data_IF_761233471581
#
_entry.id   IF_761233471581
#
_cell.length_a   1.000
_cell.length_b   1.000
_cell.length_c   1.000
_cell.angle_alpha   90.00
_cell.angle_beta   90.00
_cell.angle_gamma   90.00
#
_symmetry.space_group_name_H-M   'P 1'
#
loop_
_entity.id
_entity.type
_entity.pdbx_description
1 polymer ?
#
# COMPACT_ATOMS: atom_id res chain seq x y z
N UNK A 1 -53.00 13.77 43.65
CA UNK A 1 -51.90 13.04 44.43
C UNK A 1 -50.75 12.54 42.96
N UNK A 2 -49.69 14.15 42.79
CA UNK A 2 -48.36 13.63 41.68
C UNK A 2 -48.00 12.40 42.03
N UNK A 3 -47.62 11.38 41.33
CA UNK A 3 -46.68 10.35 41.94
C UNK A 3 -44.99 11.06 41.32
N UNK A 4 -44.45 11.85 41.63
CA UNK A 4 -42.79 11.72 41.61
C UNK A 4 -41.70 10.53 40.92
N UNK A 5 -41.82 10.93 39.63
CA UNK A 5 -40.95 9.99 39.14
C UNK A 5 -40.19 10.36 39.15
N UNK A 6 -39.04 9.88 40.38
CA UNK A 6 -37.81 9.83 40.24
C UNK A 6 -37.15 8.92 39.48
N UNK A 7 -36.21 10.28 38.76
CA UNK A 7 -35.45 9.37 37.30
C UNK A 7 -34.07 7.91 38.32
N UNK A 8 -34.48 6.90 38.11
CA UNK A 8 -32.93 6.15 38.70
C UNK A 8 -32.34 6.24 38.05
N UNK A 9 -30.75 6.39 38.14
CA UNK A 9 -29.51 6.07 37.28
C UNK A 9 -29.40 4.64 36.99
N UNK A 10 -28.58 4.57 36.01
CA UNK A 10 -28.82 2.89 35.49
C UNK A 10 -28.46 2.22 36.79
N UNK A 11 -27.43 2.50 37.91
CA UNK A 11 -26.87 1.46 38.52
C UNK A 11 -27.92 1.26 39.13
N UNK A 12 -29.23 1.96 39.70
CA UNK A 12 -30.19 1.79 40.85
C UNK A 12 -31.22 0.62 40.32
N UNK A 13 -31.30 0.75 38.57
CA UNK A 13 -31.57 -0.34 38.29
C UNK A 13 -31.57 -1.46 37.99
N UNK A 14 -30.45 -2.29 38.07
CA UNK A 14 -29.51 -3.51 38.32
C UNK A 14 -29.62 -3.39 39.53
N UNK A 15 -29.77 -3.31 40.49
CA UNK A 15 -30.12 -3.76 41.96
C UNK A 15 -31.55 -4.45 42.13
N UNK A 16 -32.22 -3.71 41.11
CA UNK A 16 -34.07 -4.58 41.34
C UNK A 16 -33.98 -5.47 40.82
N UNK A 17 -33.15 -5.62 39.89
CA UNK A 17 -33.13 -7.40 38.78
C UNK A 17 -33.33 -8.77 39.59
N UNK A 18 -33.91 -9.58 39.48
CA UNK A 18 -34.04 -10.95 39.79
C UNK A 18 -32.52 -11.50 39.39
N UNK A 19 -31.97 -12.17 40.82
CA UNK A 19 -30.24 -12.56 41.05
C UNK A 19 -30.00 -13.16 39.74
N UNK A 20 -31.00 -14.34 39.48
CA UNK A 20 -30.88 -15.42 37.95
C UNK A 20 -30.43 -15.10 36.76
N UNK A 21 -31.28 -13.63 36.46
CA UNK A 21 -30.97 -13.04 35.88
C UNK A 21 -30.11 -11.98 35.38
N UNK A 22 -29.75 -11.42 36.92
CA UNK A 22 -27.97 -10.77 36.70
C UNK A 22 -27.34 -11.76 36.48
N UNK A 23 -27.43 -13.09 37.40
CA UNK A 23 -26.28 -13.80 36.86
C UNK A 23 -26.13 -14.71 35.63
N UNK A 24 -27.29 -15.12 34.64
CA UNK A 24 -27.78 -14.82 33.30
C UNK A 24 -26.73 -13.88 32.20
N UNK A 25 -27.38 -12.84 32.73
CA UNK A 25 -26.60 -11.37 32.04
C UNK A 25 -25.28 -11.80 32.40
N UNK A 26 -24.67 -11.66 32.92
CA UNK A 26 -23.25 -11.26 33.58
C UNK A 26 -22.89 -12.75 32.45
N UNK A 27 -23.16 -14.00 33.02
CA UNK A 27 -22.51 -15.29 31.64
C UNK A 27 -23.37 -14.66 30.38
N UNK A 28 -23.65 -14.76 30.01
CA UNK A 28 -24.06 -13.95 27.98
C UNK A 28 -22.70 -13.02 27.91
N UNK A 29 -23.18 -11.94 28.81
CA UNK A 29 -21.92 -10.28 28.72
C UNK A 29 -20.65 -11.72 28.55
N UNK A 30 -20.29 -12.00 28.87
CA UNK A 30 -18.98 -12.52 29.43
C UNK A 30 -18.40 -13.88 27.93
N UNK A 31 -19.77 -14.38 28.16
CA UNK A 31 -19.79 -15.45 26.87
C UNK A 31 -19.44 -14.64 25.91
N UNK A 32 -20.44 -13.80 25.15
CA UNK A 32 -20.36 -12.52 23.56
C UNK A 32 -18.53 -12.20 24.16
N UNK A 33 -18.26 -11.30 25.20
CA UNK A 33 -16.64 -10.24 24.69
C UNK A 33 -15.35 -11.49 24.50
N UNK A 34 -15.36 -12.60 25.22
CA UNK A 34 -15.05 -14.14 25.47
C UNK A 34 -14.75 -14.23 24.10
N UNK A 35 -15.74 -14.36 23.16
CA UNK A 35 -15.81 -15.22 21.62
C UNK A 35 -15.88 -14.44 20.69
N UNK A 36 -15.82 -12.72 20.84
CA UNK A 36 -15.77 -11.40 19.95
C UNK A 36 -14.39 -11.41 19.76
N UNK A 37 -14.09 -11.63 18.02
CA UNK A 37 -13.12 -11.06 17.41
C UNK A 37 -13.10 -9.67 16.55
N UNK A 38 -12.28 -8.89 16.43
CA UNK A 38 -12.35 -7.42 15.55
C UNK A 38 -13.08 -7.79 14.57
N UNK A 39 -13.63 -7.41 14.20
CA UNK A 39 -14.21 -7.15 12.90
C UNK A 39 -13.82 -6.88 11.45
N UNK A 40 -13.83 -8.11 10.20
CA UNK A 40 -12.74 -7.91 9.59
C UNK A 40 -13.59 -8.39 8.29
N UNK A 41 -13.05 -7.71 7.11
CA UNK A 41 -13.56 -8.02 5.58
C UNK A 41 -12.35 -8.33 4.96
N UNK A 42 -12.34 -9.42 4.50
CA UNK A 42 -11.33 -10.20 3.79
C UNK A 42 -10.23 -10.51 4.88
N UNK A 43 -8.85 -10.08 4.73
CA UNK A 43 -7.82 -10.13 5.57
C UNK A 43 -7.64 -8.86 6.43
N UNK A 44 -8.75 -7.70 6.20
CA UNK A 44 -7.99 -6.49 7.03
C UNK A 44 -9.22 -6.74 7.89
N UNK A 45 -8.21 -5.79 9.54
CA UNK A 45 -9.06 -5.41 10.48
C UNK A 45 -9.76 -4.23 10.05
N UNK A 46 -11.03 -4.16 10.51
CA UNK A 46 -11.89 -3.02 10.47
C UNK A 46 -11.39 -1.85 11.67
N UNK A 47 -10.33 -1.16 11.38
CA UNK A 47 -10.19 -0.33 12.51
C UNK A 47 -11.28 0.89 12.98
N UNK A 48 -10.93 1.38 14.01
CA UNK A 48 -11.82 2.34 13.76
C UNK A 48 -11.95 3.74 13.09
N UNK A 49 -11.20 4.48 12.23
CA UNK A 49 -10.96 5.32 11.16
C UNK A 49 -11.59 4.51 9.56
N UNK A 50 -11.68 3.09 9.72
CA UNK A 50 -12.11 2.81 8.74
C UNK A 50 -13.68 1.84 9.01
N UNK A 51 -14.17 2.13 10.27
CA UNK A 51 -15.04 2.24 10.48
C UNK A 51 -15.70 3.49 9.95
N UNK A 52 -15.94 4.19 11.06
CA UNK A 52 -15.78 5.77 10.64
C UNK A 52 -16.19 6.46 9.14
N UNK A 53 -15.05 6.17 8.27
CA UNK A 53 -15.03 6.17 6.86
C UNK A 53 -16.54 5.80 6.25
N UNK A 54 -16.67 4.44 6.59
CA UNK A 54 -17.66 3.54 6.02
C UNK A 54 -19.00 4.03 6.45
N UNK A 55 -19.51 4.13 7.64
CA UNK A 55 -20.35 5.03 8.60
C UNK A 55 -20.61 6.45 7.61
N UNK A 56 -19.31 7.23 7.39
CA UNK A 56 -19.80 8.22 6.47
C UNK A 56 -20.56 8.18 5.19
N UNK A 57 -19.34 7.25 4.71
CA UNK A 57 -20.34 6.66 2.86
C UNK A 57 -21.80 6.63 3.41
N UNK A 58 -22.13 5.84 4.40
CA UNK A 58 -23.32 5.06 4.49
C UNK A 58 -24.21 6.28 4.61
N UNK A 59 -23.89 7.39 5.54
CA UNK A 59 -24.59 8.60 6.14
C UNK A 59 -25.11 9.44 4.51
N UNK A 60 -23.89 9.73 3.72
CA UNK A 60 -23.64 10.68 2.41
C UNK A 60 -24.75 9.57 1.45
N UNK A 61 -24.60 8.49 1.59
CA UNK A 61 -25.70 7.88 0.73
C UNK A 61 -27.18 7.54 0.91
N UNK A 62 -27.36 7.35 2.19
CA UNK A 62 -28.77 8.09 2.43
C UNK A 62 -29.28 9.25 2.31
N UNK A 63 -28.03 10.24 2.79
CA UNK A 63 -28.62 11.76 2.45
C UNK A 63 -28.88 12.01 0.80
N UNK A 64 -28.47 11.01 0.48
CA UNK A 64 -28.64 11.78 -1.36
C UNK A 64 -29.76 10.54 -1.66
N UNK A 65 -30.14 10.37 -1.11
CA UNK A 65 -31.56 9.02 -1.76
C UNK A 65 -31.09 7.93 -2.04
N UNK A 66 -29.81 7.64 -1.90
CA UNK A 66 -28.78 6.48 -2.69
C UNK A 66 -28.86 5.32 -1.81
N UNK A 67 -28.75 4.15 -2.04
CA UNK A 67 -28.66 2.64 -1.39
C UNK A 67 -27.38 2.50 -0.74
N UNK A 68 -27.00 2.21 0.15
CA UNK A 68 -25.92 2.28 0.56
C UNK A 68 -25.02 1.17 0.46
N UNK A 69 -23.99 0.49 -0.65
CA UNK A 69 -23.75 -0.56 -1.01
C UNK A 69 -22.15 -0.74 -0.05
N UNK A 70 -21.84 -1.77 0.40
CA UNK A 70 -20.83 -2.26 1.49
C UNK A 70 -19.60 -2.15 0.47
N UNK A 71 -19.70 -2.88 -0.62
CA UNK A 71 -18.62 -2.77 -1.84
C UNK A 71 -18.03 -1.52 -2.22
N UNK A 72 -18.53 -0.50 -2.22
CA UNK A 72 -18.43 0.78 -2.81
C UNK A 72 -17.65 1.22 -1.82
N UNK A 73 -18.43 1.20 -0.70
CA UNK A 73 -17.75 2.07 0.70
C UNK A 73 -16.49 1.90 1.23
N UNK A 74 -16.53 0.08 1.23
CA UNK A 74 -14.47 -0.19 1.29
C UNK A 74 -13.88 0.18 0.49
N UNK A 75 -13.93 0.30 -1.15
CA UNK A 75 -13.55 0.43 -1.99
C UNK A 75 -13.07 2.31 -1.87
N UNK A 76 -13.92 2.90 -1.49
CA UNK A 76 -13.58 4.33 -1.54
C UNK A 76 -12.68 4.60 0.08
N UNK A 77 -12.92 3.49 1.02
CA UNK A 77 -12.02 3.61 2.42
C UNK A 77 -10.32 3.09 1.98
N UNK A 78 -10.12 2.06 0.67
CA UNK A 78 -8.96 1.90 0.52
C UNK A 78 -8.20 2.94 -0.16
N UNK A 79 -9.49 3.14 -0.90
CA UNK A 79 -8.79 4.34 -2.04
C UNK A 79 -8.46 5.54 -1.30
N UNK A 80 -8.96 6.21 -0.44
CA UNK A 80 -8.71 7.75 0.45
C UNK A 80 -7.82 7.22 1.10
N UNK A 81 -7.28 5.82 1.61
CA UNK A 81 -5.72 5.79 2.25
C UNK A 81 -4.74 5.96 1.06
N UNK A 82 -4.86 5.26 0.32
CA UNK A 82 -3.84 5.19 -0.64
C UNK A 82 -3.42 6.81 -1.22
N UNK A 83 -4.46 7.51 -1.51
CA UNK A 83 -4.24 8.84 -1.75
C UNK A 83 -3.13 9.72 -0.74
N UNK A 84 -3.93 9.34 0.59
CA UNK A 84 -3.83 10.07 1.73
C UNK A 84 -2.04 10.30 1.58
N UNK A 85 -1.45 8.48 1.49
CA UNK A 85 -0.61 8.15 1.68
C UNK A 85 0.77 8.25 0.35
N UNK A 86 0.01 9.22 -0.92
CA UNK A 86 0.47 9.27 -1.62
C UNK A 86 0.60 11.36 -1.87
N UNK A 87 -0.52 11.82 -1.10
CA UNK A 87 -0.54 13.28 -0.74
C UNK A 87 0.73 13.30 0.23
N UNK A 88 0.70 13.07 0.99
CA UNK A 88 1.92 12.71 1.80
C UNK A 88 3.47 12.64 1.47
N UNK A 89 3.69 11.76 1.05
CA UNK A 89 4.81 11.39 0.32
C UNK A 89 5.25 12.23 -0.87
N UNK A 90 4.35 12.96 -1.22
CA UNK A 90 4.05 13.73 -2.62
C UNK A 90 4.70 15.39 -1.62
N UNK A 91 3.85 15.71 -0.87
CA UNK A 91 4.46 17.03 0.04
C UNK A 91 5.43 16.57 0.53
N UNK A 92 6.06 15.90 1.29
CA UNK A 92 7.80 15.52 1.53
C UNK A 92 8.47 15.62 0.87
N UNK A 93 8.56 14.96 -0.53
CA UNK A 93 8.83 15.29 -1.82
C UNK A 93 9.04 16.85 -2.04
N UNK A 94 8.25 17.15 -2.67
CA UNK A 94 8.07 18.49 -2.63
C UNK A 94 8.53 19.55 -1.66
N UNK A 95 8.67 19.30 -0.50
CA UNK A 95 9.18 20.32 0.52
C UNK A 95 10.91 19.87 0.54
N UNK A 96 11.24 19.11 0.31
CA UNK A 96 12.42 18.89 -0.24
C UNK A 96 13.26 19.49 -1.63
N UNK A 97 12.20 19.99 -2.63
CA UNK A 97 12.61 20.53 -3.48
C UNK A 97 12.35 22.03 -3.19
N UNK A 98 13.52 22.75 -2.99
CA UNK A 98 13.92 24.04 -3.25
C UNK A 98 13.96 24.71 -4.34
N UNK A 99 12.45 25.51 -4.91
CA UNK A 99 12.22 25.53 -5.80
C UNK A 99 12.72 27.16 -6.57
N UNK A 100 13.68 27.92 -5.63
CA UNK A 100 14.34 29.37 -6.31
C UNK A 100 14.78 28.93 -6.83
N UNK A 101 15.80 28.01 -7.50
CA UNK A 101 16.96 27.36 -8.49
C UNK A 101 17.39 27.36 -9.59
N UNK A 102 17.76 28.03 -10.69
CA UNK A 102 17.90 28.24 -12.13
C UNK A 102 18.23 26.89 -12.88
N UNK A 103 17.89 26.39 -13.73
CA UNK A 103 18.10 25.26 -14.74
C UNK A 103 19.19 24.81 -14.79
N UNK A 104 19.56 23.65 -14.27
CA UNK A 104 20.79 22.97 -13.78
C UNK A 104 21.86 22.99 -14.82
N UNK A 105 22.76 23.33 -14.33
CA UNK A 105 24.39 22.94 -15.02
C UNK A 105 24.35 21.61 -14.71
N UNK A 106 25.40 21.13 -15.00
CA UNK A 106 25.63 19.74 -15.47
C UNK A 106 26.19 19.10 -13.91
N UNK A 107 26.84 19.90 -12.99
CA UNK A 107 27.20 20.13 -12.22
C UNK A 107 26.36 19.76 -10.69
N UNK A 108 25.69 20.88 -10.87
CA UNK A 108 24.16 20.57 -10.03
C UNK A 108 23.43 19.25 -10.40
N UNK A 109 23.16 18.96 -11.46
CA UNK A 109 22.47 17.57 -11.82
C UNK A 109 23.20 16.51 -11.15
N UNK A 110 24.70 16.51 -11.27
CA UNK A 110 25.25 15.33 -10.54
C UNK A 110 25.01 15.18 -8.90
N UNK A 111 25.32 16.34 -8.61
CA UNK A 111 24.60 16.82 -6.69
C UNK A 111 23.15 16.35 -6.74
N UNK A 112 21.98 16.25 -7.31
CA UNK A 112 21.10 16.14 -7.02
C UNK A 112 21.01 14.62 -7.14
N UNK A 113 21.72 13.84 -7.93
CA UNK A 113 21.62 12.51 -8.64
C UNK A 113 22.25 12.04 -7.91
N UNK A 114 23.04 11.75 -7.03
CA UNK A 114 23.67 11.94 -5.58
C UNK A 114 23.02 11.86 -4.12
N UNK A 115 22.36 12.82 -4.56
CA UNK A 115 21.37 12.96 -3.11
C UNK A 115 19.75 12.02 -2.97
N UNK A 116 19.61 12.37 -4.43
CA UNK A 116 18.28 11.31 -4.69
C UNK A 116 18.92 9.69 -4.63
N UNK A 117 19.98 9.05 -4.67
CA UNK A 117 20.73 8.03 -4.71
C UNK A 117 20.75 7.43 -3.30
N UNK A 118 21.04 8.65 -2.47
CA UNK A 118 21.19 8.75 -1.06
C UNK A 118 19.88 8.72 -0.38
N UNK A 119 18.69 9.50 -0.79
CA UNK A 119 17.52 9.61 0.33
C UNK A 119 16.91 7.98 -0.21
N UNK A 120 16.93 7.79 -1.58
CA UNK A 120 16.51 6.34 -2.11
C UNK A 120 17.15 4.97 -0.91
N UNK A 121 18.38 5.24 -0.76
CA UNK A 121 18.95 4.52 -0.13
C UNK A 121 18.27 3.67 0.97
N UNK A 122 18.34 5.22 2.15
CA UNK A 122 17.52 5.43 3.39
C UNK A 122 15.88 5.10 3.53
N UNK A 123 15.22 5.19 2.46
CA UNK A 123 14.16 4.75 2.47
C UNK A 123 13.84 3.53 1.78
N UNK A 124 14.51 2.62 0.72
CA UNK A 124 14.15 2.04 0.54
C UNK A 124 13.67 0.61 0.81
N UNK A 125 14.23 0.04 2.79
CA UNK A 125 13.94 -0.93 3.19
C UNK A 125 12.28 -0.64 3.99
N UNK A 126 12.28 0.56 4.76
CA UNK A 126 11.03 1.17 4.88
C UNK A 126 10.11 0.85 4.27
N UNK A 127 10.27 1.04 3.11
CA UNK A 127 9.11 1.26 2.15
C UNK A 127 8.56 0.23 1.43
N UNK A 128 9.39 -0.75 1.42
CA UNK A 128 9.14 -1.92 0.90
C UNK A 128 7.99 -3.07 2.13
N UNK A 129 9.14 -2.36 3.28
CA UNK A 129 8.03 -3.33 4.79
C UNK A 129 6.67 -2.56 4.66
N UNK A 130 6.07 -1.63 4.27
CA UNK A 130 5.55 -0.68 4.23
C UNK A 130 4.28 -1.29 2.80
N UNK A 131 4.52 -1.63 2.39
CA UNK A 131 4.18 -1.73 0.91
C UNK A 131 3.53 -3.68 0.58
N UNK A 132 4.55 -4.64 1.37
CA UNK A 132 3.94 -5.74 1.44
C UNK A 132 2.85 -5.97 2.37
N UNK A 133 2.08 -4.99 3.42
CA UNK A 133 1.48 -4.70 4.07
C UNK A 133 0.24 -4.10 3.99
N UNK A 134 0.26 -3.76 2.29
CA UNK A 134 -0.90 -2.85 1.52
C UNK A 134 -1.66 -3.73 1.12
N UNK A 135 -2.93 -3.49 0.61
CA UNK A 135 -3.85 -4.67 -0.51
C UNK A 135 -3.04 -5.16 -1.29
N UNK A 136 -2.83 -6.54 -1.40
CA UNK A 136 -1.82 -7.75 -1.82
C UNK A 136 -2.19 -7.62 -3.62
N UNK A 137 -2.91 -7.07 -4.40
CA UNK A 137 -2.82 -5.86 -5.74
C UNK A 137 -1.67 -5.11 -5.69
N UNK A 138 -2.65 -4.14 -5.21
CA UNK A 138 -1.67 -2.67 -5.41
C UNK A 138 -0.59 -2.53 -4.54
N UNK A 139 0.11 -3.53 -3.46
CA UNK A 139 1.34 -3.68 -2.91
C UNK A 139 2.01 -4.02 -4.02
N UNK A 140 1.82 -5.20 -4.18
CA UNK A 140 2.65 -6.06 -5.68
C UNK A 140 3.13 -5.23 -6.68
N UNK A 141 1.88 -4.66 -7.56
CA UNK A 141 2.10 -3.61 -8.57
C UNK A 141 3.09 -2.44 -8.37
N UNK A 142 3.04 -1.80 -7.26
CA UNK A 142 3.96 -0.83 -6.78
C UNK A 142 5.14 -1.25 -6.01
N UNK A 143 5.13 -2.41 -5.70
CA UNK A 143 6.68 -2.87 -5.02
C UNK A 143 7.47 -3.07 -6.52
N UNK A 144 6.97 -4.04 -7.55
CA UNK A 144 7.12 -4.22 -8.87
C UNK A 144 7.85 -2.99 -9.65
N UNK A 145 7.43 -1.83 -9.56
CA UNK A 145 7.48 -0.69 -9.95
C UNK A 145 8.95 -0.08 -9.50
N UNK A 146 8.54 -0.20 -8.03
CA UNK A 146 9.70 0.80 -7.57
C UNK A 146 10.67 -0.40 -7.41
N UNK A 147 10.86 -1.54 -7.31
CA UNK A 147 12.00 -2.68 -7.78
C UNK A 147 12.54 -1.59 -9.10
N UNK A 148 12.16 -2.02 -10.30
CA UNK A 148 12.71 -1.28 -11.65
C UNK A 148 13.37 0.06 -11.47
N UNK A 149 12.46 0.79 -10.73
CA UNK A 149 13.19 2.27 -10.69
C UNK A 149 14.42 2.16 -9.68
N UNK A 150 14.37 1.08 -8.98
CA UNK A 150 15.45 1.16 -7.84
C UNK A 150 16.97 0.68 -9.09
N UNK A 151 16.71 -0.80 -9.75
CA UNK A 151 17.63 -0.78 -10.64
C UNK A 151 18.49 0.26 -11.77
N UNK A 152 17.07 0.97 -12.13
CA UNK A 152 17.24 2.57 -13.26
C UNK A 152 18.11 3.24 -12.19
N UNK A 153 17.79 3.58 -11.22
CA UNK A 153 18.73 4.62 -10.33
C UNK A 153 19.90 4.03 -9.54
N UNK A 154 19.98 3.39 -9.84
CA UNK A 154 21.25 2.58 -9.48
C UNK A 154 22.21 2.57 -10.38
N UNK A 155 21.12 2.07 -11.21
CA UNK A 155 22.59 1.81 -12.72
C UNK A 155 23.23 3.03 -12.92
N UNK A 156 24.79 3.08 -12.78
CA UNK A 156 25.84 3.88 -12.91
C UNK A 156 26.28 3.96 -14.61
N UNK A 157 25.68 3.24 -15.58
CA UNK A 157 26.15 3.11 -16.81
C UNK A 157 25.22 2.29 -17.27
N UNK A 158 23.69 2.18 -18.55
CA UNK A 158 22.86 1.61 -18.81
C UNK A 158 23.46 0.30 -19.31
N UNK A 159 24.66 0.21 -19.43
CA UNK A 159 25.26 -1.31 -19.84
C UNK A 159 25.69 -2.58 -19.68
N UNK A 160 25.75 -1.98 -18.51
CA UNK A 160 26.85 -2.97 -17.61
C UNK A 160 26.58 -3.76 -16.29
N UNK A 161 25.54 -3.15 -15.59
CA UNK A 161 24.89 -3.32 -14.21
C UNK A 161 23.39 -3.99 -14.48
N UNK A 162 23.88 -5.35 -13.68
CA UNK A 162 22.86 -6.10 -13.59
C UNK A 162 21.52 -5.72 -12.89
N UNK A 163 20.01 -5.70 -13.47
CA UNK A 163 19.50 -6.08 -12.68
C UNK A 163 19.02 -6.70 -11.80
N UNK A 164 19.13 -6.21 -10.65
CA UNK A 164 19.42 -7.53 -9.42
C UNK A 164 18.00 -7.54 -8.62
N UNK A 165 16.82 -6.82 -8.84
CA UNK A 165 15.29 -7.14 -9.10
C UNK A 165 15.02 -7.64 -9.82
N UNK A 166 15.12 -8.76 -10.99
CA UNK A 166 14.81 -8.80 -11.89
C UNK A 166 13.70 -9.69 -12.35
N UNK A 167 14.11 -10.53 -10.99
CA UNK A 167 13.17 -12.08 -10.80
C UNK A 167 11.76 -12.21 -9.86
N UNK A 168 12.52 -11.05 -8.86
CA UNK A 168 11.45 -10.61 -7.52
C UNK A 168 10.24 -10.20 -9.14
N UNK A 169 10.36 -8.91 -9.68
CA UNK A 169 9.50 -8.30 -10.26
C UNK A 169 8.98 -9.29 -11.20
N UNK A 170 9.30 -9.94 -12.21
CA UNK A 170 8.71 -11.35 -13.10
C UNK A 170 7.52 -12.12 -11.74
N UNK A 171 7.95 -12.62 -10.87
CA UNK A 171 7.58 -12.98 -10.36
C UNK A 171 6.45 -12.15 -9.32
N UNK A 172 6.25 -11.08 -9.20
CA UNK A 172 5.42 -10.02 -9.00
C UNK A 172 3.87 -10.12 -10.14
N UNK A 173 4.65 -9.44 -11.13
CA UNK A 173 3.93 -9.90 -12.17
C UNK A 173 2.75 -10.88 -12.37
N UNK A 174 3.60 -11.73 -12.30
CA UNK A 174 3.15 -13.18 -12.39
C UNK A 174 1.79 -13.74 -11.51
N UNK A 175 2.10 -13.24 -10.38
CA UNK A 175 1.11 -13.45 -9.20
C UNK A 175 -0.03 -12.25 -9.40
N UNK A 176 0.06 -11.45 -9.99
CA UNK A 176 -0.62 -10.08 -10.48
C UNK A 176 -1.77 -10.64 -11.11
N UNK A 177 -1.02 -11.29 -12.23
CA UNK A 177 -1.54 -11.88 -13.56
C UNK A 177 -3.19 -13.05 -12.95
N UNK A 178 -2.59 -13.72 -12.03
CA UNK A 178 -3.17 -14.85 -11.35
C UNK A 178 -4.24 -14.10 -10.05
N UNK A 179 -3.96 -13.44 -9.76
CA UNK A 179 -4.63 -12.55 -8.67
C UNK A 179 -5.64 -11.08 -9.01
N UNK A 180 -5.78 -10.66 -10.24
CA UNK A 180 -6.24 -10.10 -10.75
C UNK A 180 -6.30 -10.58 -12.32
N UNK A 181 -7.44 -11.07 -13.36
CA UNK A 181 -7.99 -11.41 -14.32
C UNK A 181 -8.09 -10.04 -15.10
N UNK A 182 -8.80 -8.99 -14.43
CA UNK A 182 -9.52 -7.70 -15.26
C UNK A 182 -8.74 -6.99 -15.90
N UNK A 183 -7.58 -7.22 -15.59
CA UNK A 183 -6.13 -6.28 -15.86
C UNK A 183 -4.86 -7.48 -16.16
N UNK A 184 -5.37 -8.96 -16.65
CA UNK A 184 -4.22 -9.74 -16.78
C UNK A 184 -3.14 -8.97 -17.92
N UNK A 185 -3.72 -7.97 -19.25
CA UNK A 185 -3.41 -8.28 -20.37
C UNK A 185 -2.27 -7.03 -20.20
N UNK A 186 -2.69 -5.96 -18.91
CA UNK A 186 -1.57 -5.02 -18.82
C UNK A 186 -0.50 -5.37 -18.05
N UNK A 187 -0.70 -6.59 -17.25
CA UNK A 187 0.34 -7.27 -16.60
C UNK A 187 1.38 -7.78 -17.61
N UNK A 188 0.76 -8.58 -18.43
CA UNK A 188 1.25 -9.86 -19.10
C UNK A 188 2.45 -8.76 -20.34
N UNK A 189 1.86 -7.29 -20.43
CA UNK A 189 2.76 -6.57 -21.39
C UNK A 189 3.91 -5.88 -20.63
N UNK A 190 3.55 -5.36 -19.30
CA UNK A 190 4.89 -4.73 -18.46
C UNK A 190 5.34 -5.98 -18.01
N UNK A 191 5.13 -7.40 -17.72
CA UNK A 191 6.19 -8.80 -17.62
C UNK A 191 7.16 -8.19 -18.64
N UNK A 192 6.28 -8.72 -20.27
CA UNK A 192 6.97 -8.57 -21.73
C UNK A 192 8.06 -7.45 -21.08
N UNK A 193 7.54 -6.54 -20.91
CA UNK A 193 9.09 -4.89 -20.98
C UNK A 193 9.95 -5.82 -20.08
N UNK A 194 9.61 -5.79 -18.76
CA UNK A 194 10.61 -6.40 -18.06
C UNK A 194 11.72 -7.30 -18.85
N UNK A 195 10.92 -8.35 -18.88
CA UNK A 195 11.78 -9.44 -19.41
C UNK A 195 12.43 -8.98 -21.01
N UNK A 196 11.74 -8.11 -21.93
CA UNK A 196 12.52 -8.00 -22.95
C UNK A 196 13.73 -7.36 -22.42
N UNK A 197 14.22 -5.73 -21.42
CA UNK A 197 15.24 -5.60 -21.08
C UNK A 197 16.55 -6.44 -20.54
N UNK A 198 15.41 -7.50 -19.65
CA UNK A 198 16.85 -8.57 -19.40
C UNK A 198 17.35 -8.87 -20.50
N UNK A 199 16.64 -9.35 -21.41
CA UNK A 199 17.30 -10.29 -23.17
C UNK A 199 18.47 -8.68 -23.33
N UNK A 200 17.29 -7.73 -23.60
CA UNK A 200 18.58 -6.62 -23.65
C UNK A 200 19.85 -6.23 -23.66
N UNK A 201 19.61 -6.70 -22.15
CA UNK A 201 20.99 -6.65 -21.12
C UNK A 201 21.74 -7.61 -21.18
N UNK A 202 21.56 -8.67 -21.71
CA UNK A 202 22.00 -9.95 -21.52
C UNK A 202 23.08 -9.84 -22.95
N UNK A 203 22.36 -9.38 -24.46
CA UNK A 203 23.37 -9.19 -25.70
C UNK A 203 24.15 -8.68 -25.34
N UNK A 204 23.72 -7.07 -24.62
CA UNK A 204 24.91 -6.15 -24.16
C UNK A 204 25.80 -6.57 -23.69
N UNK A 205 25.90 -7.60 -22.71
CA UNK A 205 26.93 -8.23 -21.93
C UNK A 205 27.74 -8.76 -22.91
N UNK A 206 27.09 -9.37 -23.62
CA UNK A 206 27.48 -10.76 -24.58
C UNK A 206 28.60 -10.31 -25.56
N UNK A 207 28.04 -8.93 -26.35
CA UNK A 207 28.51 -8.28 -27.29
C UNK A 207 30.00 -7.42 -26.71
N UNK A 208 29.94 -7.09 -25.46
CA UNK A 208 31.13 -6.28 -24.76
C UNK A 208 31.74 -7.72 -24.32
N UNK A 209 31.49 -8.53 -23.72
CA UNK A 209 32.70 -9.39 -23.75
C UNK A 209 33.14 -10.18 -24.78
N UNK A 210 32.47 -10.25 -25.79
CA UNK A 210 32.75 -10.59 -27.73
C UNK A 210 33.94 -9.84 -27.98
N UNK A 211 34.07 -8.44 -27.41
CA UNK A 211 34.64 -7.34 -27.74
C UNK A 211 36.27 -7.02 -27.29
N UNK A 212 35.96 -7.52 -25.92
CA UNK A 212 36.92 -7.71 -24.74
C UNK A 212 37.64 -8.91 -25.37
N UNK A 213 37.56 -9.79 -25.73
CA UNK A 213 38.29 -11.61 -25.92
C UNK A 213 38.99 -11.06 -27.26
N UNK A 214 38.56 -10.16 -28.15
CA UNK A 214 39.62 -9.79 -29.78
C UNK A 214 40.13 -8.53 -29.63
N UNK A 215 40.30 -7.90 -28.59
CA UNK A 215 41.51 -6.86 -27.79
C UNK A 215 42.52 -7.77 -27.22
N UNK A 216 42.49 -8.71 -26.21
CA UNK A 216 43.27 -9.33 -25.42
C UNK A 216 44.28 -10.57 -26.69
N UNK A 217 43.73 -10.56 -27.89
CA UNK A 217 44.49 -11.38 -28.90
C UNK A 217 45.49 -10.65 -29.67
N UNK A 218 45.76 -9.21 -29.84
CA UNK A 218 46.47 -8.47 -30.50
C UNK A 218 47.61 -7.98 -29.41
#
# INVERSE_FOLDING_TARGET
>A
MKKSSSGLTGYQFMDKLRPEFKSGLDALTRFVFERTRPKQVGATVMTGPIFAGITQSFLDALNNDAVPTITSSWQSVEETKCKRAVEYATEVYKSSFDSSKPVLSPLKKRQYEKHMKKLFRRLWLPLIQLLLELVLKIGKLTLARLLMAYDAMMSSDISISPMTHVDEVLQLYSELMKLDPTHYQCYKDEYSLVFLKQVIQLISRLSTARLNLQCDLL
#
